data_IF_072925603494
#
_entry.id   IF_072925603494
#
_cell.length_a   1.000
_cell.length_b   1.000
_cell.length_c   1.000
_cell.angle_alpha   90.00
_cell.angle_beta   90.00
_cell.angle_gamma   90.00
#
_symmetry.space_group_name_H-M   'P 1'
#
loop_
_entity.id
_entity.type
_entity.pdbx_description
1 polymer ?
#
# COMPACT_ATOMS: atom_id res chain seq x y z
N UNK A 1 -4.58 13.14 26.02
CA UNK A 1 -4.69 14.84 25.26
C UNK A 1 -3.47 15.33 25.05
N UNK A 2 -2.39 15.34 26.09
CA UNK A 2 -1.12 16.27 26.28
C UNK A 2 -0.47 15.85 24.93
N UNK A 3 -0.13 14.37 24.56
CA UNK A 3 0.66 13.77 23.30
C UNK A 3 0.11 14.42 21.96
N UNK A 4 -1.31 14.41 21.76
CA UNK A 4 -2.40 14.99 20.70
C UNK A 4 -2.25 16.32 20.57
N UNK A 5 -1.96 17.04 21.70
CA UNK A 5 -1.92 18.80 21.39
C UNK A 5 -0.07 18.67 21.39
N UNK A 6 0.75 18.47 21.91
CA UNK A 6 2.26 18.21 21.44
C UNK A 6 2.34 17.64 19.78
N UNK A 7 1.76 16.92 19.16
CA UNK A 7 1.49 16.38 17.83
C UNK A 7 1.20 17.53 16.91
N UNK A 8 0.53 18.43 17.45
CA UNK A 8 -0.74 19.25 17.33
C UNK A 8 -0.19 20.66 17.06
N UNK A 9 1.18 21.10 17.58
CA UNK A 9 1.79 21.93 17.33
C UNK A 9 2.38 22.60 16.13
N UNK A 10 2.49 23.60 15.99
CA UNK A 10 3.13 24.71 14.95
C UNK A 10 4.28 23.66 14.34
N UNK A 11 5.33 23.80 15.62
CA UNK A 11 6.43 22.85 14.92
C UNK A 11 6.70 21.62 14.27
N UNK A 12 5.40 20.68 14.44
CA UNK A 12 5.03 19.53 14.04
C UNK A 12 4.46 19.54 13.00
N UNK A 13 3.28 20.61 12.57
CA UNK A 13 2.30 20.78 11.60
C UNK A 13 3.16 21.55 10.95
N UNK A 14 3.90 22.50 10.90
CA UNK A 14 4.40 23.51 9.86
C UNK A 14 6.27 22.94 9.76
N UNK A 15 6.30 21.51 10.26
CA UNK A 15 7.57 21.02 10.22
C UNK A 15 7.61 21.18 8.61
N UNK A 16 9.15 21.97 8.02
CA UNK A 16 9.35 22.15 6.50
C UNK A 16 9.75 20.68 6.05
N UNK A 17 10.24 19.59 6.54
CA UNK A 17 10.06 18.17 6.61
C UNK A 17 8.75 17.59 5.64
N UNK A 18 7.97 17.46 4.68
CA UNK A 18 6.60 17.38 3.86
C UNK A 18 6.40 15.30 4.57
N UNK A 19 7.71 14.64 5.28
CA UNK A 19 7.11 13.35 5.61
C UNK A 19 7.05 13.23 6.80
N UNK A 20 7.66 14.22 7.79
CA UNK A 20 7.26 14.41 9.09
C UNK A 20 5.74 15.11 9.85
N UNK A 21 5.20 15.78 8.57
CA UNK A 21 3.76 16.66 8.45
C UNK A 21 3.13 15.18 8.44
N UNK A 22 3.21 14.57 7.35
CA UNK A 22 2.77 13.78 7.02
C UNK A 22 2.31 12.67 7.95
N UNK A 23 3.31 12.14 8.88
CA UNK A 23 3.74 10.65 10.17
C UNK A 23 2.79 11.64 10.84
N UNK A 24 3.33 12.90 11.37
CA UNK A 24 2.55 13.58 12.11
C UNK A 24 0.78 13.26 12.45
N UNK A 25 -0.14 13.60 11.06
CA UNK A 25 -1.27 13.68 10.20
C UNK A 25 -2.02 12.31 10.90
N UNK A 26 -1.03 11.30 10.35
CA UNK A 26 -1.15 10.11 11.00
C UNK A 26 -1.49 9.73 12.28
N UNK A 27 -0.37 10.11 12.71
CA UNK A 27 -0.38 9.77 14.46
C UNK A 27 -1.68 10.54 14.93
N UNK A 28 -2.15 11.89 14.82
CA UNK A 28 -3.23 12.75 14.91
C UNK A 28 -4.60 12.01 14.79
N UNK A 29 -4.63 11.56 13.57
CA UNK A 29 -5.79 10.37 12.79
C UNK A 29 -5.96 9.50 13.99
N UNK A 30 -4.91 8.82 13.91
CA UNK A 30 -5.46 7.84 14.80
C UNK A 30 -5.50 8.05 16.28
N UNK A 31 -4.62 9.05 17.01
CA UNK A 31 -5.26 9.37 18.58
C UNK A 31 -6.25 9.98 18.19
N UNK A 32 -6.90 10.87 17.46
CA UNK A 32 -8.60 11.24 17.00
C UNK A 32 -9.04 9.85 17.01
N UNK A 33 -8.81 8.98 16.47
CA UNK A 33 -9.80 7.37 16.21
C UNK A 33 -9.87 6.56 17.56
N UNK A 34 -8.61 7.25 18.57
CA UNK A 34 -8.87 6.51 19.96
C UNK A 34 -9.61 7.19 20.92
N UNK A 35 -9.96 8.53 20.86
CA UNK A 35 -9.95 9.22 21.79
C UNK A 35 -11.70 9.86 21.14
N UNK A 36 -12.07 9.46 20.36
CA UNK A 36 -13.44 9.32 19.71
C UNK A 36 -14.15 8.14 19.32
N UNK A 37 -14.07 7.06 20.53
CA UNK A 37 -14.58 6.03 19.75
C UNK A 37 -15.80 5.54 19.78
N UNK A 38 -16.92 6.69 19.53
CA UNK A 38 -18.17 6.37 19.14
C UNK A 38 -18.52 7.46 17.76
N UNK A 39 -17.32 6.49 16.71
CA UNK A 39 -18.93 6.66 15.13
C UNK A 39 -19.84 5.30 15.44
N UNK A 40 -20.63 5.68 15.59
CA UNK A 40 -21.84 4.41 15.94
C UNK A 40 -21.74 3.26 15.37
N UNK A 41 -20.79 2.02 15.67
CA UNK A 41 -21.17 1.00 15.19
C UNK A 41 -19.62 0.71 13.90
N UNK A 42 -18.53 0.61 14.77
CA UNK A 42 -17.67 -0.03 13.84
C UNK A 42 -16.97 -1.02 14.53
N UNK A 43 -16.74 -2.57 14.22
CA UNK A 43 -16.40 -3.79 15.36
C UNK A 43 -14.70 -3.28 15.28
N UNK A 44 -14.03 -3.77 16.19
CA UNK A 44 -12.71 -3.65 16.33
C UNK A 44 -11.62 -4.10 15.29
N UNK A 45 -12.34 -5.46 14.49
CA UNK A 45 -11.45 -5.68 13.38
C UNK A 45 -11.55 -4.57 12.06
N UNK A 46 -12.46 -4.07 11.51
CA UNK A 46 -12.72 -2.58 11.02
C UNK A 46 -12.07 -1.32 11.40
N UNK A 47 -11.73 -1.18 12.45
CA UNK A 47 -10.69 -0.35 13.20
C UNK A 47 -8.87 -0.73 12.93
N UNK A 48 -8.87 -1.55 13.55
CA UNK A 48 -7.92 -2.08 12.74
C UNK A 48 -7.40 -2.59 11.45
N UNK A 49 -8.21 -2.96 10.68
CA UNK A 49 -8.06 -2.43 9.52
C UNK A 49 -7.94 -1.13 8.43
N UNK A 50 -8.69 -0.37 8.95
CA UNK A 50 -8.07 0.93 8.56
C UNK A 50 -6.96 1.77 9.25
N UNK A 51 -6.44 1.27 10.58
CA UNK A 51 -5.31 1.58 11.13
C UNK A 51 -3.69 0.79 9.89
N UNK A 52 -4.16 -0.45 9.62
CA UNK A 52 -3.24 -1.10 8.79
C UNK A 52 -3.33 -0.68 6.97
N UNK A 53 -4.08 0.16 6.35
CA UNK A 53 -4.75 0.33 5.39
C UNK A 53 -3.94 1.59 5.29
N UNK A 54 -4.11 2.55 6.71
CA UNK A 54 -3.82 3.89 6.63
C UNK A 54 -2.07 3.91 6.18
N UNK A 55 -1.54 2.94 7.11
CA UNK A 55 -0.32 2.74 7.06
C UNK A 55 0.22 2.21 5.86
N UNK A 56 0.09 1.09 5.34
CA UNK A 56 0.65 0.85 4.00
C UNK A 56 0.36 1.56 3.11
N UNK A 57 -0.50 2.55 3.04
CA UNK A 57 -0.88 3.40 1.83
C UNK A 57 0.29 4.55 2.44
N UNK A 58 0.72 4.88 3.47
CA UNK A 58 1.61 5.85 3.89
C UNK A 58 2.86 5.64 3.19
N UNK A 59 3.20 4.23 3.78
CA UNK A 59 4.79 3.61 2.46
C UNK A 59 4.49 3.65 1.65
N UNK A 60 3.53 3.01 0.76
CA UNK A 60 3.82 3.10 -0.63
C UNK A 60 3.72 4.37 -1.24
N UNK A 61 2.97 5.85 -0.62
CA UNK A 61 3.56 6.90 -1.13
C UNK A 61 4.87 7.06 -1.08
N UNK A 62 5.43 7.01 0.08
CA UNK A 62 6.75 7.14 0.13
C UNK A 62 7.55 6.70 -0.54
N UNK A 63 7.36 5.38 -1.18
CA UNK A 63 8.27 4.16 -1.90
C UNK A 63 7.85 4.80 -3.40
N UNK A 64 7.04 5.44 -3.72
CA UNK A 64 6.76 6.42 -4.84
C UNK A 64 7.31 7.54 -5.16
N UNK A 65 7.03 8.70 -4.09
CA UNK A 65 7.79 9.78 -4.36
C UNK A 65 9.50 9.44 -3.74
N UNK A 66 10.26 8.56 -3.17
CA UNK A 66 11.76 8.61 -3.38
C UNK A 66 12.26 7.62 -4.35
N UNK A 67 11.31 6.22 -4.85
CA UNK A 67 12.08 5.46 -5.48
C UNK A 67 12.10 5.87 -6.91
N UNK A 68 10.58 6.26 -7.43
CA UNK A 68 9.96 6.47 -8.28
C UNK A 68 9.97 7.73 -8.87
N UNK A 69 10.02 8.60 -8.01
CA UNK A 69 10.13 10.22 -8.81
C UNK A 69 11.85 10.57 -8.58
N UNK A 70 11.97 9.68 -7.86
CA UNK A 70 13.54 10.20 -7.32
C UNK A 70 14.06 11.28 -6.15
N UNK A 71 12.67 11.75 -5.66
CA UNK A 71 12.77 13.14 -4.62
C UNK A 71 13.73 12.43 -3.47
N UNK A 72 14.86 13.47 -3.47
CA UNK A 72 16.02 13.61 -2.54
C UNK A 72 17.16 12.57 -2.84
N UNK A 73 16.98 11.82 -4.18
CA UNK A 73 18.29 11.23 -4.64
C UNK A 73 18.58 9.37 -3.87
N UNK A 74 19.56 9.03 -4.80
CA UNK A 74 19.37 7.62 -4.56
C UNK A 74 19.76 7.12 -3.31
N UNK A 75 20.96 7.55 -2.17
CA UNK A 75 20.99 7.23 -0.81
C UNK A 75 19.50 7.51 0.00
N UNK A 76 18.34 8.16 -0.14
CA UNK A 76 17.54 8.33 -0.23
C UNK A 76 16.31 7.01 -0.28
N UNK A 77 16.46 6.99 -1.37
CA UNK A 77 15.73 5.85 -2.06
C UNK A 77 16.36 4.43 -1.31
N UNK A 78 17.31 4.29 -1.26
CA UNK A 78 17.76 2.82 -0.49
C UNK A 78 17.42 3.40 1.15
N UNK A 79 17.65 4.01 1.76
CA UNK A 79 16.97 3.47 3.21
C UNK A 79 15.57 3.38 3.42
N UNK A 80 14.64 3.51 2.10
CA UNK A 80 13.38 3.48 1.63
C UNK A 80 12.81 2.01 0.97
N UNK A 81 14.10 1.42 0.70
CA UNK A 81 14.14 0.10 -0.50
C UNK A 81 13.19 -1.24 0.05
N UNK A 82 13.37 -1.26 1.38
CA UNK A 82 12.94 -2.13 2.54
C UNK A 82 11.20 -2.16 2.09
N UNK A 83 11.00 -0.93 2.03
CA UNK A 83 9.16 -1.04 1.94
C UNK A 83 8.61 -1.78 0.79
N UNK A 84 9.18 -1.82 -0.05
CA UNK A 84 8.56 -3.23 -1.21
C UNK A 84 8.41 -4.27 -0.67
N UNK A 85 9.37 -4.76 0.19
CA UNK A 85 9.58 -6.17 0.37
C UNK A 85 8.37 -6.20 1.13
N UNK A 86 8.55 -5.52 2.34
CA UNK A 86 7.49 -5.21 3.67
C UNK A 86 5.95 -5.57 3.12
N UNK A 87 6.11 -4.10 1.84
CA UNK A 87 4.02 -4.43 1.26
C UNK A 87 3.89 -5.80 0.64
N UNK A 88 4.84 -6.92 0.11
CA UNK A 88 4.37 -7.83 -0.43
C UNK A 88 3.73 -8.65 0.65
N UNK A 89 4.92 -8.81 1.30
CA UNK A 89 5.05 -9.51 2.79
C UNK A 89 3.74 -10.06 3.42
N UNK A 90 3.28 -8.31 3.11
CA UNK A 90 1.69 -8.85 4.01
C UNK A 90 0.36 -9.40 3.38
N UNK A 91 0.64 -9.49 1.38
CA UNK A 91 -0.01 -10.96 1.13
C UNK A 91 0.08 -11.88 1.51
N UNK A 92 1.00 -12.58 2.22
CA UNK A 92 0.58 -13.99 3.22
C UNK A 92 -0.26 -13.45 4.00
N UNK A 93 -0.70 -12.76 4.55
CA UNK A 93 -1.95 -12.52 5.73
C UNK A 93 -3.44 -13.21 5.08
N UNK A 94 -4.26 -13.92 5.57
CA UNK A 94 -5.27 -14.44 5.66
C UNK A 94 -6.76 -13.56 4.94
N UNK A 95 -5.97 -12.08 5.42
CA UNK A 95 -7.58 -11.27 5.14
C UNK A 95 -7.44 -10.93 3.71
N UNK A 96 -8.89 -11.04 3.52
CA UNK A 96 -9.04 -10.90 1.90
C UNK A 96 -8.71 -9.29 1.34
N UNK A 97 -9.23 -8.30 2.42
CA UNK A 97 -8.98 -7.06 2.23
C UNK A 97 -7.45 -6.64 2.10
N UNK A 98 -6.83 -7.87 3.26
CA UNK A 98 -5.13 -6.84 3.08
C UNK A 98 -4.73 -7.21 1.83
N UNK A 99 -5.30 -8.54 1.54
CA UNK A 99 -4.36 -8.77 -0.44
C UNK A 99 -4.69 -8.26 -1.27
N UNK A 100 -6.42 -7.44 -1.14
CA UNK A 100 -6.80 -6.24 -2.19
C UNK A 100 -6.08 -4.80 -2.05
N UNK A 101 -5.56 -5.23 -1.43
CA UNK A 101 -4.89 -3.76 -1.10
C UNK A 101 -3.54 -3.79 -1.31
N UNK A 102 -3.19 -5.26 -0.97
CA UNK A 102 -1.38 -4.86 -1.70
C UNK A 102 -1.68 -4.97 -3.38
N UNK A 103 -1.95 -5.70 -4.12
CA UNK A 103 -2.97 -5.76 -5.47
C UNK A 103 -2.84 -4.21 -5.68
N UNK A 104 -3.38 -3.47 -4.95
CA UNK A 104 -3.60 -1.77 -5.34
C UNK A 104 -2.94 -0.96 -5.53
N UNK A 105 -2.08 -1.82 -3.84
CA UNK A 105 -0.69 -0.45 -3.79
C UNK A 105 0.19 -1.43 -4.76
N UNK A 106 0.41 -2.32 -5.29
CA UNK A 106 1.13 -2.61 -6.68
C UNK A 106 0.96 -1.94 -7.99
N UNK A 107 -0.26 -2.19 -7.81
CA UNK A 107 -0.74 -1.48 -9.61
C UNK A 107 -0.57 0.52 -9.45
N UNK A 108 -0.47 0.99 -8.74
CA UNK A 108 -0.70 2.62 -8.20
C UNK A 108 0.54 2.92 -7.64
N UNK A 109 2.11 2.40 -6.87
CA UNK A 109 2.84 2.99 -6.23
C UNK A 109 3.86 2.00 -6.64
N UNK A 110 3.93 0.84 -6.68
CA UNK A 110 5.30 -0.40 -7.07
C UNK A 110 5.30 0.01 -8.23
N UNK A 111 4.52 -0.47 -9.15
CA UNK A 111 4.00 -0.50 -10.77
C UNK A 111 3.07 0.39 -11.73
N UNK A 112 3.31 1.75 -11.31
CA UNK A 112 2.03 2.39 -11.72
C UNK A 112 1.81 2.41 -12.80
N UNK A 113 0.21 1.48 -13.04
CA UNK A 113 -0.61 1.41 -14.30
C UNK A 113 -0.74 2.60 -15.57
N UNK A 114 -0.65 3.44 -14.76
CA UNK A 114 -0.55 5.22 -15.96
C UNK A 114 0.63 5.07 -16.55
N UNK A 115 2.02 4.42 -15.82
CA UNK A 115 2.91 4.81 -17.13
C UNK A 115 2.98 4.10 -18.28
N UNK A 116 3.54 4.49 -19.40
CA UNK A 116 3.73 3.68 -20.65
C UNK A 116 4.49 2.43 -20.27
N UNK A 117 3.50 1.79 -22.10
CA UNK A 117 4.02 -0.16 -21.71
C UNK A 117 5.56 -0.22 -21.39
N UNK A 118 6.36 0.48 -22.26
CA UNK A 118 7.53 0.24 -22.30
C UNK A 118 8.11 0.54 -20.84
N UNK A 119 8.17 1.92 -19.90
CA UNK A 119 8.58 2.18 -18.67
C UNK A 119 7.96 1.34 -17.68
N UNK A 120 6.90 1.15 -17.84
CA UNK A 120 5.92 0.50 -16.37
C UNK A 120 6.86 -1.24 -16.44
N UNK A 121 6.97 -1.48 -18.13
CA UNK A 121 7.63 -2.95 -18.11
C UNK A 121 9.36 -2.84 -17.43
N UNK A 122 10.04 -2.01 -17.75
CA UNK A 122 11.42 -1.55 -16.59
C UNK A 122 11.15 -1.59 -15.34
N UNK A 123 9.84 -0.68 -14.71
CA UNK A 123 9.76 -0.61 -13.59
C UNK A 123 9.79 -1.84 -12.81
N UNK A 124 8.94 -2.55 -13.62
CA UNK A 124 8.08 -4.25 -13.03
C UNK A 124 9.69 -5.14 -12.98
N UNK A 125 10.54 -4.91 -14.22
CA UNK A 125 11.79 -5.84 -14.01
C UNK A 125 12.79 -5.32 -12.86
N UNK A 126 12.97 -3.74 -12.84
CA UNK A 126 13.67 -3.34 -11.68
C UNK A 126 13.30 -3.69 -10.41
N UNK A 127 12.03 -3.66 -10.03
CA UNK A 127 11.45 -4.00 -8.83
C UNK A 127 11.61 -5.58 -8.42
N UNK A 128 11.45 -6.21 -9.51
CA UNK A 128 11.60 -7.81 -9.42
C UNK A 128 12.70 -8.70 -8.79
N UNK A 129 13.83 -7.95 -9.96
CA UNK A 129 14.96 -8.24 -9.76
C UNK A 129 15.79 -7.45 -8.56
N UNK A 130 14.98 -6.58 -7.69
CA UNK A 130 15.43 -6.06 -6.14
C UNK A 130 14.98 -6.60 -4.45
N UNK A 131 13.63 -7.33 -5.26
CA UNK A 131 12.65 -7.93 -4.30
C UNK A 131 13.57 -9.38 -3.36
N UNK A 132 13.48 -9.29 -2.32
CA UNK A 132 13.88 -10.20 -1.72
C UNK A 132 13.19 -11.56 -2.18
N UNK A 133 13.72 -12.85 -2.00
CA UNK A 133 12.75 -14.28 -1.95
C UNK A 133 11.19 -14.54 -1.34
N UNK A 134 11.58 -13.96 -0.26
CA UNK A 134 9.95 -13.76 0.37
C UNK A 134 9.09 -13.47 -0.81
N UNK A 135 9.41 -12.15 -1.01
CA UNK A 135 8.65 -10.95 -1.52
C UNK A 135 8.28 -11.48 -3.02
N UNK A 136 9.25 -12.09 -3.45
CA UNK A 136 8.72 -12.16 -5.51
C UNK A 136 7.71 -13.97 -5.12
N UNK A 137 7.84 -14.40 -3.65
CA UNK A 137 7.12 -15.55 -3.72
C UNK A 137 5.49 -15.39 -3.41
N UNK A 138 5.72 -14.20 -2.93
CA UNK A 138 4.19 -13.05 -3.00
C UNK A 138 3.79 -12.72 -3.91
N UNK A 139 4.80 -11.84 -4.82
CA UNK A 139 4.10 -11.54 -6.04
C UNK A 139 3.81 -12.54 -7.09
N UNK A 140 4.48 -13.54 -7.25
CA UNK A 140 3.93 -15.02 -7.97
C UNK A 140 3.06 -15.31 -7.38
N UNK A 141 2.68 -15.67 -6.14
CA UNK A 141 0.82 -15.83 -6.20
C UNK A 141 0.19 -15.02 -5.90
N UNK A 142 0.47 -13.83 -6.01
CA UNK A 142 -0.90 -12.65 -6.35
C UNK A 142 -0.90 -12.57 -7.70
N UNK A 143 -0.23 -12.71 -9.01
CA UNK A 143 -0.35 -13.20 -10.23
C UNK A 143 -1.11 -14.38 -10.51
N UNK A 144 -0.68 -15.55 -9.74
CA UNK A 144 -1.53 -16.38 -9.96
C UNK A 144 -3.21 -16.67 -9.31
N UNK A 145 -2.92 -16.21 -8.06
CA UNK A 145 -4.39 -15.65 -7.80
C UNK A 145 -5.38 -14.81 -9.30
N UNK A 146 -4.42 -13.55 -9.44
CA UNK A 146 -5.66 -12.91 -10.49
C UNK A 146 -5.34 -13.45 -11.91
N UNK A 147 -4.76 -14.72 -12.20
CA UNK A 147 -4.62 -15.04 -13.69
C UNK A 147 -6.09 -16.34 -13.49
N UNK A 148 -6.06 -16.81 -12.36
CA UNK A 148 -6.86 -18.04 -11.86
C UNK A 148 -8.34 -17.25 -11.88
N UNK A 149 -8.57 -16.34 -11.28
CA UNK A 149 -9.86 -15.47 -11.65
C UNK A 149 -10.47 -14.86 -12.60
N UNK A 150 -9.44 -14.48 -13.71
CA UNK A 150 -9.69 -13.97 -14.98
C UNK A 150 -9.88 -15.76 -15.83
N UNK A 151 -9.55 -16.27 -15.41
CA UNK A 151 -9.90 -17.78 -15.74
C UNK A 151 -11.25 -18.00 -15.38
N UNK A 152 -11.85 -17.97 -14.68
CA UNK A 152 -13.00 -18.90 -13.93
C UNK A 152 -13.81 -18.04 -14.25
N UNK A 153 -13.93 -16.12 -14.50
CA UNK A 153 -14.71 -15.50 -14.80
C UNK A 153 -14.75 -14.96 -16.50
N UNK A 154 -14.12 -15.88 -17.53
CA UNK A 154 -13.96 -16.06 -18.86
C UNK A 154 -14.94 -17.32 -18.66
N UNK A 155 -14.52 -18.12 -18.18
CA UNK A 155 -15.45 -19.36 -18.25
C UNK A 155 -17.06 -19.36 -17.77
N UNK A 156 -17.49 -18.55 -16.63
CA UNK A 156 -18.40 -18.27 -16.62
C UNK A 156 -19.16 -17.20 -17.12
N UNK A 157 -18.30 -16.24 -17.91
CA UNK A 157 -19.37 -16.06 -19.45
C UNK A 157 -19.48 -16.51 -20.63
N UNK A 158 -18.46 -17.72 -20.77
CA UNK A 158 -19.03 -18.70 -21.64
C UNK A 158 -20.14 -19.52 -21.65
N UNK A 159 -19.97 -19.84 -20.63
CA UNK A 159 -21.55 -20.34 -19.56
C UNK A 159 -23.01 -19.76 -19.28
N UNK A 160 -22.55 -18.37 -19.92
CA UNK A 160 -23.87 -17.12 -19.88
C UNK A 160 -24.09 -17.62 -21.29
N UNK A 161 -23.44 -17.44 -22.26
CA UNK A 161 -23.45 -17.49 -24.05
C UNK A 161 -24.44 -18.32 -24.39
N UNK A 162 -24.05 -19.89 -23.43
CA UNK A 162 -25.06 -20.86 -24.05
C UNK A 162 -26.50 -20.85 -24.33
N UNK A 163 -26.88 -21.20 -25.41
CA UNK A 163 -28.64 -21.30 -25.33
C UNK A 163 -29.14 -22.03 -24.37
N UNK A 164 -30.02 -21.72 -23.36
CA UNK A 164 -31.25 -21.94 -22.55
C UNK A 164 -31.74 -23.52 -23.72
#
# INVERSE_FOLDING_TARGET
>A
LPLALHLASEFFLRNPNKDVRLLVACCLADIFRIYAPEAPYTSHDKLKWRVRKEAMMGLAQLYKKYCLHGEAGKEAAEKVSWIKDKLLHIYYQNSIDDKLLVEKIFAQYLVPHNLETEERMKCLYYLYASLDPNAVKALNEMWKCQNMLRSHVRELLDLHKQPT
#
